data_IF_548624119459
#
_entry.id   IF_548624119459
#
_cell.length_a   1.000
_cell.length_b   1.000
_cell.length_c   1.000
_cell.angle_alpha   90.00
_cell.angle_beta   90.00
_cell.angle_gamma   90.00
#
_symmetry.space_group_name_H-M   'P 1'
#
loop_
_entity.id
_entity.type
_entity.pdbx_description
1 polymer ?
#
# COMPACT_ATOMS: atom_id res chain seq x y z
N UNK A 1 50.54 43.24 8.04
CA UNK A 1 49.41 43.27 9.23
C UNK A 1 48.30 42.71 8.77
N UNK A 2 47.64 42.28 7.97
CA UNK A 2 45.78 42.73 7.65
C UNK A 2 45.14 40.90 7.53
N UNK A 3 46.41 40.04 7.93
CA UNK A 3 45.42 38.44 8.10
C UNK A 3 45.40 38.13 9.41
N UNK A 4 45.56 38.69 10.12
CA UNK A 4 45.74 38.09 11.94
C UNK A 4 43.63 38.60 12.56
N UNK A 5 43.51 39.83 11.80
CA UNK A 5 41.91 39.93 12.44
C UNK A 5 41.25 39.04 11.82
N UNK A 6 40.99 38.73 11.06
CA UNK A 6 40.03 37.88 10.20
C UNK A 6 39.46 36.73 10.97
N UNK A 7 40.71 36.14 11.10
CA UNK A 7 40.75 34.75 11.96
C UNK A 7 40.03 34.37 13.18
N UNK A 8 40.46 36.24 14.16
CA UNK A 8 39.86 35.93 15.13
C UNK A 8 38.41 36.33 15.51
N UNK A 9 37.65 36.83 14.29
CA UNK A 9 36.39 37.47 13.58
C UNK A 9 35.72 35.84 13.67
N UNK A 10 36.02 34.68 12.91
CA UNK A 10 35.52 33.90 12.31
C UNK A 10 35.61 32.60 13.82
N UNK A 11 36.52 32.66 15.04
CA UNK A 11 36.54 31.96 15.83
C UNK A 11 35.32 32.59 17.06
N UNK A 12 35.03 33.90 17.08
CA UNK A 12 34.19 34.30 17.89
C UNK A 12 32.65 33.87 17.38
N UNK A 13 32.37 33.59 16.53
CA UNK A 13 30.92 33.39 15.52
C UNK A 13 30.66 31.71 16.00
N UNK A 14 31.47 31.07 16.56
CA UNK A 14 31.57 29.53 16.86
C UNK A 14 30.58 29.20 18.49
N UNK A 15 30.87 29.88 19.10
CA UNK A 15 30.74 30.43 20.82
C UNK A 15 28.79 30.83 20.86
N UNK A 16 28.31 30.75 19.71
CA UNK A 16 26.83 31.38 19.62
C UNK A 16 25.58 30.23 20.24
N UNK A 17 26.09 28.92 20.15
CA UNK A 17 25.27 28.13 20.30
C UNK A 17 24.63 28.43 22.02
N UNK A 18 23.61 29.25 21.82
CA UNK A 18 22.62 29.31 23.21
C UNK A 18 21.95 27.88 23.78
N UNK A 19 22.40 27.70 24.94
CA UNK A 19 22.54 26.72 25.84
C UNK A 19 20.84 26.79 26.11
N UNK A 20 19.57 25.48 26.59
CA UNK A 20 18.79 25.66 27.18
C UNK A 20 19.02 26.50 28.89
N UNK A 21 17.78 27.33 28.65
CA UNK A 21 17.79 27.97 29.76
C UNK A 21 17.50 27.52 31.07
N UNK A 22 17.02 25.94 31.24
CA UNK A 22 16.60 25.07 31.79
C UNK A 22 17.71 23.98 32.46
N UNK A 23 17.28 23.53 33.61
CA UNK A 23 17.99 22.43 33.60
C UNK A 23 16.82 21.14 33.42
N UNK A 24 17.63 20.12 32.73
CA UNK A 24 17.24 18.89 32.55
C UNK A 24 16.55 18.30 33.19
N UNK A 25 15.18 17.43 33.81
CA UNK A 25 14.92 16.31 34.53
C UNK A 25 15.96 15.36 34.34
N UNK A 26 16.79 14.70 35.69
CA UNK A 26 17.40 13.75 35.76
C UNK A 26 16.47 12.35 36.04
N UNK A 27 16.98 11.67 34.77
CA UNK A 27 16.22 10.02 35.08
C UNK A 27 17.29 9.14 35.03
N UNK A 28 16.91 7.96 35.70
CA UNK A 28 17.72 6.74 35.93
C UNK A 28 17.62 5.81 33.96
N UNK A 29 18.59 4.85 33.96
CA UNK A 29 18.30 4.35 32.33
C UNK A 29 17.11 3.25 32.85
N UNK A 30 16.96 2.37 33.36
CA UNK A 30 15.69 1.90 33.80
C UNK A 30 14.71 2.58 33.45
N UNK A 31 14.28 3.82 34.21
CA UNK A 31 12.93 4.81 33.65
C UNK A 31 13.44 4.71 32.18
N UNK A 32 14.47 4.76 31.44
CA UNK A 32 14.38 5.14 29.83
C UNK A 32 14.10 4.18 29.23
N UNK A 33 14.83 2.74 29.49
CA UNK A 33 14.50 1.77 29.15
C UNK A 33 12.93 0.98 29.32
N UNK A 34 12.17 1.36 30.19
CA UNK A 34 10.87 0.88 30.53
C UNK A 34 9.91 2.10 29.40
N UNK A 35 10.19 2.98 29.28
CA UNK A 35 9.35 4.14 28.23
C UNK A 35 9.85 3.71 26.96
N UNK A 36 11.11 3.39 26.55
CA UNK A 36 11.23 2.83 25.34
C UNK A 36 10.12 1.43 24.74
N UNK A 37 10.28 0.69 25.86
CA UNK A 37 9.36 -0.17 25.74
C UNK A 37 7.91 0.10 25.59
N UNK A 38 7.27 0.93 26.48
CA UNK A 38 5.91 1.30 25.88
C UNK A 38 6.08 2.06 24.60
N UNK A 39 6.87 2.85 24.31
CA UNK A 39 6.68 3.50 23.24
C UNK A 39 6.84 2.14 21.86
N UNK A 40 7.27 1.77 21.57
CA UNK A 40 7.59 0.02 20.87
C UNK A 40 6.34 -0.35 20.93
N UNK A 41 5.90 -0.99 22.14
CA UNK A 41 4.42 -1.39 21.67
C UNK A 41 3.39 -0.84 21.57
N UNK A 42 3.17 0.62 21.69
CA UNK A 42 2.44 1.50 21.21
C UNK A 42 2.59 1.87 19.48
N UNK A 43 3.69 1.82 18.95
CA UNK A 43 4.16 1.95 17.74
C UNK A 43 3.90 0.34 16.73
N UNK A 44 4.41 -0.89 17.80
CA UNK A 44 3.75 -1.86 16.66
C UNK A 44 1.81 -2.16 16.85
N UNK A 45 1.26 -2.25 17.86
CA UNK A 45 -0.24 -2.07 17.80
C UNK A 45 -0.44 -1.16 16.91
N UNK A 46 0.15 0.46 16.38
CA UNK A 46 -0.34 1.40 15.95
C UNK A 46 -0.14 0.65 14.22
N UNK A 47 0.75 0.19 14.02
CA UNK A 47 1.54 -0.44 12.58
C UNK A 47 0.60 -1.79 12.67
N UNK A 48 0.20 -3.02 13.37
CA UNK A 48 -1.09 -3.85 13.17
C UNK A 48 -2.38 -2.95 12.61
N UNK A 49 -2.79 -2.20 13.78
CA UNK A 49 -3.89 -1.55 13.15
C UNK A 49 -4.15 -0.48 11.91
N UNK A 50 -2.77 -0.01 11.65
CA UNK A 50 -2.58 0.23 9.83
C UNK A 50 -2.94 -0.73 8.62
N UNK A 51 -2.48 -1.77 9.65
CA UNK A 51 -2.34 -3.30 8.76
C UNK A 51 -3.39 -3.64 8.35
N UNK A 52 -3.87 -4.00 9.45
CA UNK A 52 -5.53 -4.61 10.02
C UNK A 52 -6.52 -3.66 8.64
N UNK A 53 -6.31 -2.61 8.39
CA UNK A 53 -7.32 -1.42 8.00
C UNK A 53 -6.64 -1.75 6.48
N UNK A 54 -5.85 -1.72 5.93
CA UNK A 54 -5.39 -2.23 4.63
C UNK A 54 -6.03 -3.17 4.01
N UNK A 55 -5.78 -4.31 4.98
CA UNK A 55 -6.57 -5.69 4.09
C UNK A 55 -7.86 -5.61 4.11
N UNK A 56 -8.65 -5.10 4.97
CA UNK A 56 -10.18 -5.13 5.30
C UNK A 56 -10.27 -4.23 3.85
N UNK A 57 -9.68 -3.02 3.64
CA UNK A 57 -10.15 -2.15 2.68
C UNK A 57 -9.74 -2.98 1.19
N UNK A 58 -8.79 -3.19 1.31
CA UNK A 58 -8.01 -3.87 -0.24
C UNK A 58 -8.74 -5.08 -0.83
N UNK A 59 -9.09 -5.98 0.61
CA UNK A 59 -9.38 -7.87 -0.17
C UNK A 59 -10.67 -7.20 -0.90
N UNK A 60 -12.02 -6.94 -0.43
CA UNK A 60 -13.10 -6.50 -1.53
C UNK A 60 -12.81 -6.08 -2.65
N UNK A 61 -11.99 -5.62 -2.86
CA UNK A 61 -11.51 -4.58 -4.53
C UNK A 61 -10.93 -6.04 -4.85
N UNK A 62 -9.53 -6.18 -4.44
CA UNK A 62 -9.30 -7.23 -5.60
C UNK A 62 -9.86 -8.48 -5.71
N UNK A 63 -10.51 -9.29 -4.81
CA UNK A 63 -11.51 -10.03 -5.17
C UNK A 63 -12.45 -9.48 -6.47
N UNK A 64 -13.43 -8.77 -6.37
CA UNK A 64 -13.85 -8.15 -7.36
C UNK A 64 -12.82 -7.57 -8.34
N UNK A 65 -12.33 -6.97 -8.62
CA UNK A 65 -11.18 -7.03 -9.50
C UNK A 65 -10.70 -8.02 -10.05
N UNK A 66 -11.05 -9.17 -9.57
CA UNK A 66 -10.53 -10.57 -10.27
C UNK A 66 -10.79 -10.73 -11.60
N UNK A 67 -12.43 -10.31 -11.61
CA UNK A 67 -13.30 -10.54 -13.42
C UNK A 67 -11.97 -9.43 -14.36
N UNK A 68 -11.53 -8.45 -14.26
CA UNK A 68 -10.99 -7.86 -14.79
C UNK A 68 -9.21 -8.13 -15.09
N UNK A 69 -9.14 -8.84 -14.39
CA UNK A 69 -7.69 -9.23 -14.24
C UNK A 69 -6.93 -10.79 -14.44
N UNK A 70 -7.81 -11.11 -15.31
CA UNK A 70 -7.37 -12.21 -16.18
C UNK A 70 -5.88 -12.98 -16.32
N UNK A 71 -5.01 -12.03 -16.51
CA UNK A 71 -3.39 -12.24 -16.22
C UNK A 71 -2.75 -12.75 -15.46
N UNK A 72 -3.40 -12.17 -14.32
CA UNK A 72 -2.82 -11.94 -12.89
C UNK A 72 -3.28 -12.45 -11.72
N UNK A 73 -4.15 -13.15 -11.85
CA UNK A 73 -4.90 -13.54 -10.40
C UNK A 73 -4.14 -14.37 -9.48
N UNK A 74 -3.90 -14.65 -8.30
CA UNK A 74 -4.01 -15.22 -7.22
C UNK A 74 -4.73 -15.71 -6.88
N UNK A 75 -4.69 -16.92 -6.10
CA UNK A 75 -5.09 -18.09 -4.66
C UNK A 75 -5.21 -17.30 -3.07
N UNK A 76 -5.79 -17.13 -2.53
CA UNK A 76 -6.53 -16.70 -1.41
C UNK A 76 -6.95 -16.93 -0.80
N UNK A 77 -6.59 -17.24 0.93
CA UNK A 77 -7.89 -17.67 2.03
C UNK A 77 -8.46 -16.79 2.57
N UNK A 78 -8.00 -15.64 2.44
CA UNK A 78 -8.59 -14.72 2.74
C UNK A 78 -7.95 -13.99 4.34
N UNK A 79 -7.06 -14.18 4.43
CA UNK A 79 -6.26 -14.27 5.91
C UNK A 79 -4.87 -13.71 6.16
N UNK A 80 -4.70 -12.89 6.37
CA UNK A 80 -3.08 -12.63 7.35
C UNK A 80 -2.24 -12.67 8.53
N UNK A 81 -1.07 -13.02 9.09
CA UNK A 81 -0.59 -13.65 9.78
C UNK A 81 0.61 -12.92 9.88
N UNK A 82 1.42 -13.16 11.48
CA UNK A 82 2.50 -12.46 11.66
C UNK A 82 2.78 -12.96 12.74
N UNK A 83 4.12 -13.21 12.64
CA UNK A 83 5.22 -13.83 14.18
C UNK A 83 6.01 -13.04 14.50
N UNK A 84 6.52 -12.98 16.19
CA UNK A 84 7.68 -12.29 16.57
C UNK A 84 8.71 -12.48 15.98
N UNK A 85 9.22 -13.68 15.20
CA UNK A 85 10.27 -13.94 14.23
C UNK A 85 10.48 -12.84 12.76
N UNK A 86 9.15 -12.39 12.28
CA UNK A 86 9.12 -11.20 11.70
C UNK A 86 10.19 -9.90 11.85
N UNK A 87 10.23 -9.64 13.19
CA UNK A 87 10.71 -8.10 14.10
C UNK A 87 12.51 -8.79 14.52
N UNK A 88 13.15 -7.74 14.74
CA UNK A 88 14.26 -7.95 15.17
C UNK A 88 14.54 -6.44 16.41
N UNK A 89 16.03 -7.16 17.52
CA UNK A 89 16.24 -6.78 18.38
C UNK A 89 14.97 -6.31 19.19
N UNK A 90 14.98 -5.36 19.80
CA UNK A 90 14.12 -4.54 20.89
C UNK A 90 12.45 -4.68 20.21
N UNK A 91 12.68 -4.83 18.72
CA UNK A 91 10.78 -4.75 18.09
C UNK A 91 10.12 -6.96 18.49
N UNK A 92 11.42 -7.40 18.42
CA UNK A 92 11.24 -8.95 18.28
C UNK A 92 10.95 -9.29 19.67
N UNK A 93 11.24 -8.65 20.74
CA UNK A 93 10.98 -8.84 22.07
C UNK A 93 9.48 -8.39 22.54
N UNK A 94 9.41 -7.21 22.04
CA UNK A 94 8.29 -6.30 21.77
C UNK A 94 6.37 -6.78 21.08
N UNK A 95 7.31 -7.67 20.28
CA UNK A 95 6.44 -8.90 19.08
C UNK A 95 6.07 -10.34 20.49
N UNK A 96 6.86 -10.64 20.67
CA UNK A 96 6.86 -11.62 21.48
C UNK A 96 5.70 -11.50 22.59
N UNK A 97 5.99 -10.35 23.56
CA UNK A 97 5.14 -9.91 24.59
C UNK A 97 3.38 -9.71 24.21
N UNK A 98 3.56 -9.02 22.70
CA UNK A 98 1.72 -9.03 22.31
C UNK A 98 1.49 -10.00 22.16
N UNK A 99 1.84 -10.88 21.12
CA UNK A 99 1.57 -12.03 20.43
C UNK A 99 1.11 -13.41 21.53
N UNK A 100 2.23 -13.16 22.73
CA UNK A 100 2.11 -14.17 23.63
C UNK A 100 2.80 -15.41 23.63
N UNK A 101 4.28 -15.06 22.90
CA UNK A 101 4.98 -16.20 22.31
C UNK A 101 5.47 -15.85 20.74
N UNK A 102 6.52 -17.02 20.59
CA UNK A 102 7.12 -17.33 18.70
C UNK A 102 6.19 -17.61 17.90
N UNK A 103 4.93 -18.23 18.26
CA UNK A 103 4.03 -18.58 17.57
C UNK A 103 3.71 -17.51 16.09
N UNK A 104 3.36 -18.16 15.22
CA UNK A 104 2.30 -17.69 13.83
C UNK A 104 1.04 -17.32 14.39
N UNK A 105 0.61 -15.88 14.15
CA UNK A 105 -0.29 -15.75 14.91
C UNK A 105 -1.18 -14.96 13.54
N UNK A 106 -2.71 -15.36 13.35
CA UNK A 106 -3.60 -14.57 12.53
C UNK A 106 -3.59 -13.30 12.85
N UNK A 107 -3.59 -12.13 12.29
CA UNK A 107 -3.49 -10.65 12.72
C UNK A 107 -5.30 -10.26 12.14
N UNK A 108 -5.73 -10.88 10.85
CA UNK A 108 -6.63 -10.43 9.88
C UNK A 108 -7.55 -11.65 9.31
N UNK A 109 -8.41 -11.31 9.53
CA UNK A 109 -9.74 -12.53 8.61
C UNK A 109 -10.78 -11.57 7.32
N UNK A 110 -10.36 -12.14 6.40
CA UNK A 110 -11.45 -11.36 5.29
C UNK A 110 -12.98 -11.66 6.08
N UNK A 111 -13.88 -10.65 6.05
CA UNK A 111 -15.18 -11.03 6.97
C UNK A 111 -15.84 -11.67 5.57
N UNK A 112 -16.69 -12.64 5.63
CA UNK A 112 -17.06 -13.46 4.89
C UNK A 112 -16.21 -13.92 3.59
N UNK A 113 -15.15 -14.09 3.75
CA UNK A 113 -13.83 -14.51 3.28
C UNK A 113 -14.09 -16.19 3.71
N UNK A 114 -12.89 -16.81 2.91
CA UNK A 114 -13.15 -18.53 2.70
C UNK A 114 -12.28 -18.56 3.99
N UNK A 115 -11.14 -18.05 4.74
CA UNK A 115 -10.87 -18.75 6.10
C UNK A 115 -12.34 -18.49 7.33
N UNK A 116 -12.64 -17.10 7.08
CA UNK A 116 -13.55 -17.05 8.11
C UNK A 116 -15.08 -18.00 7.81
N UNK A 117 -14.96 -18.60 6.91
CA UNK A 117 -16.36 -19.59 6.64
C UNK A 117 -15.96 -20.59 6.95
N UNK A 118 -14.72 -20.96 7.05
CA UNK A 118 -13.77 -22.30 7.35
C UNK A 118 -13.62 -22.08 9.11
N UNK A 119 -13.86 -20.62 9.75
CA UNK A 119 -13.92 -20.72 11.18
C UNK A 119 -12.74 -20.48 11.62
N UNK A 120 -11.70 -19.95 10.75
CA UNK A 120 -10.66 -19.13 11.15
C UNK A 120 -10.65 -17.57 11.62
N UNK A 121 -10.38 -17.68 12.99
CA UNK A 121 -10.03 -16.10 13.58
C UNK A 121 -8.64 -15.52 13.69
N UNK A 122 -8.80 -14.20 14.03
CA UNK A 122 -8.28 -13.52 14.40
C UNK A 122 -7.43 -13.89 15.97
N UNK A 123 -6.02 -13.59 16.03
CA UNK A 123 -5.63 -14.48 17.65
C UNK A 123 -5.00 -16.05 17.59
N UNK A 124 -6.03 -16.86 15.91
CA UNK A 124 -5.62 -17.98 15.97
C UNK A 124 -4.19 -18.06 16.24
N UNK A 125 -3.34 -19.18 16.68
CA UNK A 125 -2.08 -19.25 16.83
C UNK A 125 -1.76 -21.08 15.36
N UNK A 126 -1.11 -19.90 14.50
CA UNK A 126 -0.90 -21.43 13.03
C UNK A 126 0.19 -22.31 14.15
N UNK A 127 0.21 -23.21 14.20
CA UNK A 127 0.93 -24.41 14.04
C UNK A 127 1.31 -25.12 12.96
N UNK A 128 0.69 -25.59 11.70
CA UNK A 128 1.07 -26.34 10.41
C UNK A 128 0.26 -25.50 9.00
N UNK A 129 0.56 -25.61 8.39
CA UNK A 129 0.25 -25.32 6.78
C UNK A 129 0.72 -26.13 5.74
N UNK A 130 -0.86 -26.84 5.29
CA UNK A 130 -0.38 -28.23 4.23
C UNK A 130 0.48 -29.11 4.98
N UNK A 131 0.41 -29.37 5.99
CA UNK A 131 1.48 -30.24 6.72
C UNK A 131 2.64 -29.76 7.16
N UNK A 132 3.21 -28.58 6.79
CA UNK A 132 4.14 -27.88 6.96
C UNK A 132 4.16 -27.02 8.37
N UNK A 133 4.84 -27.66 9.19
CA UNK A 133 4.90 -27.05 10.76
C UNK A 133 5.65 -25.53 10.83
N UNK A 134 4.67 -24.69 11.59
CA UNK A 134 5.61 -22.98 11.68
C UNK A 134 7.10 -23.36 12.10
N UNK A 135 7.32 -24.64 13.65
CA UNK A 135 8.22 -24.62 14.47
C UNK A 135 9.01 -23.73 14.94
N UNK A 136 10.07 -23.91 15.54
CA UNK A 136 10.99 -23.07 16.51
C UNK A 136 11.72 -22.50 16.03
N UNK A 137 12.81 -22.73 14.80
CA UNK A 137 13.75 -22.93 14.37
C UNK A 137 13.74 -21.72 13.15
N UNK A 138 14.72 -20.70 12.67
CA UNK A 138 14.66 -20.18 11.65
C UNK A 138 14.46 -21.43 9.96
N UNK A 139 14.87 -22.25 9.94
CA UNK A 139 14.64 -23.17 8.55
C UNK A 139 13.47 -23.55 8.73
N UNK A 140 12.34 -24.11 9.88
CA UNK A 140 11.34 -24.54 9.55
C UNK A 140 10.66 -23.31 9.09
N UNK A 141 11.12 -21.91 10.13
CA UNK A 141 10.43 -20.48 9.71
C UNK A 141 10.21 -20.28 7.95
N UNK A 142 11.43 -20.46 7.25
CA UNK A 142 11.55 -20.29 5.77
C UNK A 142 10.71 -21.60 5.01
N UNK A 143 10.57 -22.68 5.36
CA UNK A 143 9.92 -23.49 5.21
C UNK A 143 8.65 -23.41 4.87
N UNK A 144 8.33 -22.60 6.07
CA UNK A 144 6.14 -22.43 6.37
C UNK A 144 5.96 -21.28 5.50
N UNK A 145 7.13 -19.84 5.46
CA UNK A 145 6.44 -19.16 4.79
C UNK A 145 6.78 -19.60 2.94
N UNK A 146 8.17 -20.60 2.89
CA UNK A 146 7.89 -21.04 1.65
C UNK A 146 6.69 -21.67 1.16
N UNK A 147 5.94 -22.05 2.21
CA UNK A 147 4.44 -22.69 1.81
C UNK A 147 3.69 -21.73 1.74
N UNK A 148 3.42 -20.83 2.38
CA UNK A 148 2.36 -19.41 2.26
C UNK A 148 2.59 -18.82 0.84
N UNK A 149 3.66 -19.21 0.32
CA UNK A 149 3.85 -18.05 -1.23
C UNK A 149 3.34 -19.37 -1.87
N UNK A 150 3.52 -20.14 -1.88
CA UNK A 150 2.46 -21.48 -2.93
C UNK A 150 1.20 -21.03 -2.76
N UNK A 151 0.54 -20.92 -2.16
CA UNK A 151 -0.83 -20.82 -1.89
C UNK A 151 -1.46 -19.98 -3.23
N UNK A 152 -0.43 -19.03 -3.26
CA UNK A 152 -0.93 -18.04 -4.39
C UNK A 152 -0.83 -18.31 -5.55
N UNK A 153 -0.29 -19.87 -5.87
CA UNK A 153 -0.07 -19.85 -7.42
C UNK A 153 -0.23 -21.71 -7.50
N UNK A 154 -0.96 -21.95 -6.36
CA UNK A 154 -1.60 -23.65 -6.10
C UNK A 154 -2.16 -23.35 -6.88
N UNK A 155 -2.10 -24.94 -7.81
CA UNK A 155 -3.59 -25.65 -8.97
C UNK A 155 -4.73 -26.37 -7.84
N UNK A 156 -3.96 -26.45 -6.48
CA UNK A 156 -5.40 -27.19 -5.37
C UNK A 156 -5.81 -26.24 -4.72
N UNK A 157 -7.06 -25.95 -5.06
CA UNK A 157 -8.20 -25.11 -4.43
C UNK A 157 -8.38 -25.04 -3.37
N UNK A 158 -7.24 -25.63 -2.13
CA UNK A 158 -7.75 -26.14 -1.22
C UNK A 158 -6.69 -25.67 0.20
N UNK A 159 -6.56 -25.05 1.12
CA UNK A 159 -5.60 -25.23 2.27
C UNK A 159 -5.91 -25.68 3.46
N UNK A 160 -5.28 -26.58 3.75
CA UNK A 160 -5.22 -26.76 5.44
C UNK A 160 -4.65 -26.76 6.39
N UNK A 161 -5.17 -26.33 7.31
CA UNK A 161 -4.25 -25.23 8.32
C UNK A 161 -4.54 -26.12 9.93
N UNK A 162 -3.82 -26.42 10.71
CA UNK A 162 -3.98 -26.62 12.02
C UNK A 162 -3.34 -25.55 12.46
N UNK A 163 -4.56 -25.45 13.60
CA UNK A 163 -4.30 -24.27 14.45
C UNK A 163 -4.65 -24.60 15.97
N UNK A 164 -4.13 -24.15 16.97
CA UNK A 164 -4.23 -23.73 18.38
C UNK A 164 -5.37 -22.32 18.86
N UNK A 165 -6.14 -22.59 19.13
CA UNK A 165 -7.35 -21.69 20.20
C UNK A 165 -7.79 -21.63 21.24
N UNK A 166 -7.41 -21.45 22.41
CA UNK A 166 -8.02 -21.87 23.63
C UNK A 166 -7.97 -22.93 24.36
N UNK A 167 -6.14 -23.32 23.71
CA UNK A 167 -5.72 -24.91 24.21
C UNK A 167 -5.99 -25.73 23.42
N UNK A 168 -7.11 -25.53 22.40
CA UNK A 168 -7.61 -26.67 21.59
C UNK A 168 -6.64 -26.65 20.64
N UNK A 169 -6.89 -28.11 19.77
CA UNK A 169 -6.04 -28.06 18.17
C UNK A 169 -7.46 -28.41 17.81
N UNK A 170 -7.35 -27.24 16.10
CA UNK A 170 -8.02 -27.47 15.31
C UNK A 170 -7.92 -27.52 13.83
N UNK A 171 -8.25 -28.56 13.47
CA UNK A 171 -7.42 -28.74 11.47
C UNK A 171 -8.97 -27.78 10.95
N UNK A 172 -8.64 -27.08 10.02
CA UNK A 172 -9.41 -26.57 9.21
C UNK A 172 -9.05 -26.43 7.69
N UNK A 173 -10.03 -26.39 7.34
CA UNK A 173 -10.00 -27.03 5.52
C UNK A 173 -10.80 -25.70 4.92
N UNK A 174 -9.98 -25.09 4.27
CA UNK A 174 -9.98 -23.56 3.62
C UNK A 174 -10.03 -24.08 1.91
N UNK A 175 -11.21 -23.91 1.66
CA UNK A 175 -11.44 -23.48 -0.17
C UNK A 175 -10.70 -22.03 -0.48
N UNK A 176 -9.65 -21.53 -1.21
CA UNK A 176 -9.36 -20.76 -1.94
C UNK A 176 -10.18 -20.05 -2.78
N UNK A 177 -10.15 -18.80 -2.53
CA UNK A 177 -10.76 -17.81 -3.70
C UNK A 177 -10.03 -17.25 -4.59
N UNK A 178 -10.41 -16.55 -5.94
CA UNK A 178 -9.58 -16.20 -6.91
C UNK A 178 -9.43 -14.49 -6.47
N UNK A 179 -7.96 -13.72 -6.23
CA UNK A 179 -8.12 -12.35 -6.54
C UNK A 179 -7.34 -11.82 -7.19
N UNK A 180 -7.50 -10.75 -7.69
CA UNK A 180 -6.54 -9.89 -8.28
C UNK A 180 -4.85 -9.99 -7.83
N UNK A 181 -3.83 -9.87 -8.27
CA UNK A 181 -2.91 -10.44 -7.77
C UNK A 181 -1.59 -9.17 -7.59
N UNK A 182 -2.27 -8.07 -7.07
CA UNK A 182 -1.34 -6.85 -6.94
C UNK A 182 -1.40 -6.75 -5.49
N UNK A 183 -0.54 -7.12 -4.86
CA UNK A 183 -0.88 -7.00 -3.05
C UNK A 183 -0.22 -5.82 -2.62
N UNK A 184 -1.41 -5.27 -1.67
CA UNK A 184 -1.48 -4.03 -1.27
C UNK A 184 -0.41 -4.12 -0.11
N UNK A 185 0.94 -3.31 -0.05
CA UNK A 185 1.91 -3.11 1.27
C UNK A 185 1.85 -1.28 2.19
N UNK A 186 2.17 -1.50 2.95
CA UNK A 186 2.09 -0.78 3.73
C UNK A 186 3.34 0.03 3.75
N UNK A 187 3.93 1.41 2.94
CA UNK A 187 5.18 1.86 3.25
C UNK A 187 5.39 2.63 4.70
N UNK A 188 6.62 2.69 4.93
CA UNK A 188 6.91 3.66 6.26
C UNK A 188 7.40 4.80 5.59
N UNK A 189 6.32 5.82 5.67
CA UNK A 189 6.65 7.26 4.93
C UNK A 189 5.19 8.14 5.76
N UNK A 190 5.77 9.21 5.96
CA UNK A 190 4.67 10.47 6.57
C UNK A 190 4.17 11.06 5.51
N UNK A 191 4.75 11.29 4.14
CA UNK A 191 4.33 11.63 3.21
C UNK A 191 2.57 10.98 2.98
N UNK A 192 1.94 11.99 2.30
CA UNK A 192 0.49 11.74 1.75
C UNK A 192 0.84 11.46 0.47
N UNK A 193 0.80 9.79 -0.13
CA UNK A 193 1.04 9.51 -0.70
C UNK A 193 0.20 8.30 -1.48
N UNK A 194 0.35 7.69 -2.48
CA UNK A 194 0.25 6.21 -2.85
C UNK A 194 0.84 5.98 -4.20
N UNK A 195 1.02 4.60 -4.33
CA UNK A 195 1.72 4.72 -6.35
C UNK A 195 1.26 3.11 -6.51
N UNK A 196 1.49 2.97 -7.84
CA UNK A 196 1.68 1.57 -8.47
C UNK A 196 2.55 1.36 -8.94
N UNK A 197 3.31 0.24 -8.72
CA UNK A 197 4.51 0.18 -9.15
C UNK A 197 4.42 -1.30 -10.55
N UNK A 198 3.50 -1.54 -10.83
CA UNK A 198 3.24 -2.75 -11.91
C UNK A 198 3.24 -4.23 -11.20
N UNK A 199 3.63 -3.83 -10.06
CA UNK A 199 3.37 -5.21 -9.17
C UNK A 199 2.87 -5.33 -7.78
N UNK A 200 2.33 -4.57 -7.62
CA UNK A 200 1.82 -3.83 -5.93
C UNK A 200 1.30 -2.61 -5.79
N UNK A 201 0.67 -2.36 -5.25
CA UNK A 201 0.21 -1.33 -4.64
C UNK A 201 0.95 -0.86 -3.45
N UNK A 202 1.07 0.58 -2.98
CA UNK A 202 1.94 0.82 -2.28
C UNK A 202 1.70 2.11 -1.29
N UNK A 203 1.07 1.92 -0.25
CA UNK A 203 0.44 2.84 0.52
C UNK A 203 1.11 3.69 1.55
N UNK A 204 1.20 4.51 1.70
CA UNK A 204 2.04 5.19 2.73
C UNK A 204 1.45 5.59 4.73
N UNK A 205 1.39 5.69 5.22
CA UNK A 205 1.52 5.79 6.75
C UNK A 205 0.66 7.22 6.64
N UNK A 206 1.23 8.43 5.90
CA UNK A 206 0.69 9.37 5.36
C UNK A 206 -0.60 9.51 4.64
N UNK A 207 -0.75 8.75 3.92
CA UNK A 207 -2.08 8.45 3.05
C UNK A 207 -2.97 7.95 4.17
N UNK A 208 -2.61 6.53 4.90
CA UNK A 208 -3.80 5.74 5.38
C UNK A 208 -4.38 7.04 6.74
N UNK A 209 -3.45 7.94 7.01
CA UNK A 209 -3.90 8.93 8.01
C UNK A 209 -4.59 9.92 7.39
N UNK A 210 -4.34 10.60 6.14
CA UNK A 210 -4.87 11.22 5.74
C UNK A 210 -6.29 10.77 5.36
N UNK A 211 -6.79 9.96 4.62
CA UNK A 211 -8.25 9.20 4.18
C UNK A 211 -9.27 8.91 5.22
N UNK A 212 -9.67 9.82 5.68
CA UNK A 212 -10.89 9.77 6.59
C UNK A 212 -11.24 8.65 7.27
N UNK A 213 -11.87 8.07 5.86
CA UNK A 213 -12.58 6.43 5.96
C UNK A 213 -11.93 5.33 5.13
N UNK A 214 -12.69 4.61 5.33
CA UNK A 214 -12.15 3.63 4.19
C UNK A 214 -12.85 3.57 2.58
N UNK A 215 -14.23 4.33 2.51
CA UNK A 215 -14.56 4.51 1.42
C UNK A 215 -13.56 5.50 0.78
N UNK A 216 -12.59 6.39 1.05
CA UNK A 216 -11.40 7.62 0.99
C UNK A 216 -10.09 6.32 0.74
N UNK A 217 -10.32 5.16 1.20
CA UNK A 217 -8.80 4.60 0.73
C UNK A 217 -9.15 3.54 -0.23
N UNK A 218 -10.68 3.31 -0.15
CA UNK A 218 -11.06 2.17 -1.25
C UNK A 218 -10.65 2.99 -2.84
N UNK A 219 -11.33 4.20 -2.76
CA UNK A 219 -11.14 5.02 -3.99
C UNK A 219 -9.63 5.22 -4.37
N UNK A 220 -8.37 5.26 -3.65
CA UNK A 220 -7.07 5.20 -3.80
C UNK A 220 -6.47 3.93 -4.23
N UNK A 221 -7.26 2.87 -3.57
CA UNK A 221 -6.54 1.72 -3.80
C UNK A 221 -7.15 0.77 -5.39
N UNK A 222 -8.09 1.47 -5.57
CA UNK A 222 -9.16 0.77 -6.81
C UNK A 222 -8.17 2.00 -7.69
N UNK A 223 -7.89 2.87 -7.79
CA UNK A 223 -7.20 4.09 -8.61
C UNK A 223 -5.85 3.27 -8.88
N UNK A 224 -5.32 3.25 -7.98
CA UNK A 224 -3.72 2.42 -8.26
C UNK A 224 -3.73 1.23 -8.82
N UNK A 225 -4.89 0.10 -8.42
CA UNK A 225 -5.14 -0.96 -9.07
C UNK A 225 -5.65 -0.85 -10.72
N UNK A 226 -6.04 0.88 -11.11
CA UNK A 226 -6.64 1.12 -11.96
C UNK A 226 -5.37 1.16 -13.38
N UNK A 227 -4.26 1.96 -12.24
CA UNK A 227 -2.93 2.19 -13.00
C UNK A 227 -1.67 0.56 -12.88
N UNK A 228 -1.95 -0.47 -12.06
CA UNK A 228 -1.78 -1.79 -12.40
C UNK A 228 -2.17 -2.31 -13.45
N UNK A 229 -3.29 -2.08 -13.89
CA UNK A 229 -4.41 -3.26 -14.67
C UNK A 229 -4.19 -2.31 -16.19
N UNK A 230 -4.37 -1.36 -16.10
CA UNK A 230 -4.30 -0.42 -17.22
C UNK A 230 -2.83 -0.56 -17.90
N UNK A 231 -1.80 -0.85 -17.25
CA UNK A 231 -0.14 -0.71 -17.34
C UNK A 231 0.68 0.26 -17.83
N UNK A 232 -0.42 1.41 -16.72
CA UNK A 232 0.21 2.87 -16.93
C UNK A 232 1.96 2.90 -16.72
N UNK A 233 2.47 2.03 -16.00
CA UNK A 233 3.92 2.27 -16.12
C UNK A 233 4.53 2.07 -17.22
N UNK A 234 4.53 0.55 -17.98
CA UNK A 234 5.10 0.33 -18.77
C UNK A 234 4.60 1.24 -20.62
N UNK A 235 3.48 1.65 -20.12
CA UNK A 235 2.93 2.62 -21.42
C UNK A 235 4.08 3.62 -21.35
N UNK A 236 4.19 4.79 -19.92
CA UNK A 236 4.98 5.38 -19.96
C UNK A 236 6.88 5.64 -19.89
N UNK A 237 7.23 3.96 -19.74
CA UNK A 237 8.24 3.57 -19.96
C UNK A 237 8.30 3.46 -21.64
N UNK A 238 7.50 2.74 -21.80
CA UNK A 238 7.64 3.14 -23.73
C UNK A 238 7.86 4.19 -24.40
N UNK A 239 6.65 5.64 -23.93
CA UNK A 239 6.99 6.48 -24.48
C UNK A 239 8.00 7.55 -24.21
N UNK A 240 8.58 6.90 -23.11
CA UNK A 240 10.12 8.11 -22.83
C UNK A 240 11.43 6.89 -23.52
N UNK A 241 10.69 6.09 -23.61
CA UNK A 241 12.17 5.20 -24.54
C UNK A 241 12.24 5.52 -26.02
N UNK A 242 10.89 5.95 -26.60
CA UNK A 242 10.52 6.44 -27.98
C UNK A 242 11.34 8.10 -27.99
N UNK A 243 10.83 8.93 -27.15
CA UNK A 243 11.37 10.23 -26.36
C UNK A 243 13.03 10.32 -26.42
N UNK A 244 13.66 8.84 -26.04
CA UNK A 244 15.29 9.24 -25.60
C UNK A 244 15.72 8.76 -27.21
N UNK A 245 15.87 7.99 -27.89
CA UNK A 245 15.60 7.40 -29.06
C UNK A 245 15.43 8.71 -30.13
N UNK A 246 14.61 10.15 -29.89
CA UNK A 246 14.90 11.00 -30.66
C UNK A 246 16.03 12.37 -30.11
N UNK A 247 16.18 11.72 -28.61
CA UNK A 247 17.46 12.50 -27.97
C UNK A 247 18.91 11.98 -28.68
N UNK A 248 18.79 10.67 -28.92
CA UNK A 248 19.53 10.11 -29.59
C UNK A 248 19.79 10.40 -30.71
N UNK A 249 18.98 10.67 -31.52
CA UNK A 249 19.07 10.97 -33.27
C UNK A 249 19.37 12.76 -33.06
N UNK A 250 19.03 13.30 -32.41
CA UNK A 250 19.23 14.97 -32.24
C UNK A 250 20.93 14.87 -31.97
N UNK A 251 21.07 14.49 -30.79
CA UNK A 251 22.77 14.08 -30.05
C UNK A 251 23.86 13.98 -31.55
N UNK A 252 23.69 12.92 -32.13
CA UNK A 252 23.97 12.67 -33.37
C UNK A 252 24.16 13.53 -34.70
N UNK A 253 23.68 14.44 -34.45
CA UNK A 253 23.51 15.87 -35.43
C UNK A 253 24.13 16.62 -34.38
N UNK A 254 24.86 16.63 -33.81
CA UNK A 254 25.49 17.41 -32.66
C UNK A 254 24.01 18.73 -31.87
N UNK A 255 23.40 18.18 -31.57
CA UNK A 255 22.10 19.14 -31.16
C UNK A 255 22.11 18.27 -29.15
N UNK A 256 22.09 18.84 -28.30
CA UNK A 256 21.92 18.71 -27.53
C UNK A 256 20.68 18.93 -26.60
N UNK A 257 19.77 17.91 -26.78
CA UNK A 257 18.45 18.10 -25.78
C UNK A 257 18.24 17.73 -24.65
N UNK A 258 19.19 17.12 -24.12
CA UNK A 258 19.52 17.73 -22.78
C UNK A 258 18.45 16.05 -21.72
N UNK A 259 17.94 15.17 -23.00
CA UNK A 259 16.88 14.30 -22.52
C UNK A 259 15.39 14.66 -22.19
N UNK A 260 15.52 16.08 -23.26
CA UNK A 260 13.90 16.61 -23.48
C UNK A 260 12.93 15.64 -23.47
N UNK A 261 13.16 14.87 -24.87
CA UNK A 261 11.74 14.26 -25.73
C UNK A 261 12.01 12.74 -25.06
N UNK A 262 12.71 12.71 -23.92
CA UNK A 262 12.80 10.77 -23.35
C UNK A 262 11.77 11.82 -21.80
N UNK A 263 11.98 12.60 -21.54
CA UNK A 263 10.86 13.68 -20.09
C UNK A 263 9.53 13.98 -20.69
N UNK A 264 9.53 14.20 -21.70
CA UNK A 264 8.24 14.58 -22.95
C UNK A 264 7.23 13.20 -22.97
N UNK A 265 8.09 12.67 -23.56
CA UNK A 265 7.33 11.14 -24.07
C UNK A 265 7.15 10.44 -22.17
N UNK A 266 7.94 10.52 -21.32
CA UNK A 266 7.61 10.01 -20.03
C UNK A 266 6.09 10.92 -19.28
N UNK A 267 6.00 11.84 -19.90
CA UNK A 267 4.90 12.83 -19.11
C UNK A 267 3.33 12.79 -20.13
N UNK A 268 3.86 12.20 -21.50
CA UNK A 268 2.90 11.99 -22.71
C UNK A 268 1.87 10.85 -22.37
N UNK A 269 0.56 11.79 -22.37
CA UNK A 269 -0.86 11.02 -22.20
C UNK A 269 -0.61 11.19 -20.19
N UNK A 270 -0.04 11.95 -19.68
CA UNK A 270 -0.40 11.45 -17.95
C UNK A 270 -1.80 11.88 -17.32
N UNK A 271 -2.30 13.10 -18.03
CA UNK A 271 -3.75 13.26 -17.19
C UNK A 271 -4.77 12.02 -18.33
N UNK A 272 -4.18 11.77 -19.12
CA UNK A 272 -5.16 10.51 -19.98
C UNK A 272 -5.04 9.31 -19.07
N UNK A 273 -3.81 9.01 -18.87
CA UNK A 273 -3.83 7.83 -17.90
C UNK A 273 -4.61 7.98 -16.48
N UNK A 274 -4.51 9.11 -15.63
CA UNK A 274 -4.90 9.76 -14.41
C UNK A 274 -6.69 9.18 -14.83
N UNK A 275 -7.36 9.82 -15.74
CA UNK A 275 -8.90 10.16 -16.09
C UNK A 275 -8.83 8.85 -16.22
N UNK A 276 -8.23 7.92 -17.15
CA UNK A 276 -8.31 6.29 -17.27
C UNK A 276 -8.37 5.53 -15.85
N UNK A 277 -7.61 5.47 -15.24
CA UNK A 277 -7.57 5.00 -13.90
C UNK A 277 -8.82 5.46 -13.07
N UNK A 278 -9.03 6.83 -13.34
CA UNK A 278 -10.41 7.19 -12.01
C UNK A 278 -11.31 6.51 -12.48
N UNK A 279 -11.51 6.26 -13.98
CA UNK A 279 -13.02 5.55 -14.44
C UNK A 279 -12.59 4.06 -14.27
N UNK A 280 -11.98 3.49 -14.70
CA UNK A 280 -11.83 2.23 -14.03
C UNK A 280 -11.96 1.68 -12.80
N UNK A 281 -11.53 2.58 -11.84
CA UNK A 281 -11.59 2.65 -10.49
C UNK A 281 -12.97 2.70 -9.52
N UNK A 282 -13.80 3.72 -10.40
CA UNK A 282 -15.36 3.16 -9.95
C UNK A 282 -15.72 2.01 -10.34
N UNK A 283 -15.78 1.05 -11.64
CA UNK A 283 -16.43 -0.12 -11.92
C UNK A 283 -15.56 -0.84 -10.79
N UNK A 284 -14.33 -0.98 -10.19
CA UNK A 284 -13.66 -1.69 -9.40
C UNK A 284 -14.60 -1.96 -7.68
N UNK A 285 -14.80 -0.06 -7.76
CA UNK A 285 -15.50 0.12 -6.14
C UNK A 285 -17.15 -0.69 -6.10
N UNK A 286 -17.47 -0.52 -7.57
CA UNK A 286 -18.89 -0.86 -7.97
C UNK A 286 -18.88 -2.37 -7.79
N UNK A 287 -18.05 -3.31 -8.22
CA UNK A 287 -18.11 -4.64 -8.18
C UNK A 287 -17.43 -5.16 -6.82
N UNK A 288 -16.99 -4.49 -6.39
CA UNK A 288 -16.92 -4.75 -4.75
C UNK A 288 -18.27 -4.18 -4.01
N UNK A 289 -18.99 -3.72 -4.21
CA UNK A 289 -20.54 -3.23 -3.89
C UNK A 289 -19.70 -1.98 -2.72
N UNK A 290 -19.08 -1.29 -2.92
CA UNK A 290 -18.39 -0.01 -1.87
C UNK A 290 -19.57 0.92 -3.26
N UNK A 291 -19.99 2.39 -2.20
CA UNK A 291 -20.57 3.28 -1.98
C UNK A 291 -19.58 4.30 -3.46
N UNK A 292 -20.39 4.78 -3.92
CA UNK A 292 -19.73 5.94 -5.59
C UNK A 292 -20.00 6.96 -4.88
N UNK A 293 -20.52 7.75 -3.99
CA UNK A 293 -21.53 8.99 -3.62
C UNK A 293 -20.09 9.08 -3.18
N UNK A 294 -20.29 10.91 -3.46
CA UNK A 294 -19.26 11.57 -2.76
C UNK A 294 -17.75 11.38 -3.04
N UNK A 295 -17.34 10.26 -3.84
CA UNK A 295 -16.13 9.93 -3.55
C UNK A 295 -14.99 10.98 -4.38
N UNK A 296 -15.78 11.78 -4.86
CA UNK A 296 -14.94 12.68 -5.69
C UNK A 296 -14.25 14.26 -4.75
N UNK A 297 -15.07 14.19 -3.55
CA UNK A 297 -14.48 14.50 -2.55
C UNK A 297 -13.31 14.23 -2.31
N UNK A 298 -12.73 13.33 -1.96
CA UNK A 298 -11.44 13.03 -1.41
C UNK A 298 -10.40 13.52 -2.38
N UNK A 299 -10.73 13.69 -3.28
CA UNK A 299 -9.61 14.33 -4.47
C UNK A 299 -9.77 15.85 -4.45
N UNK A 300 -10.88 16.41 -4.23
CA UNK A 300 -10.83 18.12 -4.15
C UNK A 300 -9.71 18.14 -2.67
N UNK A 301 -10.06 17.84 -1.52
CA UNK A 301 -9.41 17.47 -0.44
C UNK A 301 -8.04 17.13 -0.68
N UNK A 302 -7.68 16.68 -1.26
CA UNK A 302 -5.97 16.32 -1.82
C UNK A 302 -5.30 17.63 -2.64
N UNK A 303 -6.40 17.86 -3.03
CA UNK A 303 -5.94 19.70 -4.16
C UNK A 303 -6.17 20.23 -2.83
N UNK A 304 -6.85 20.52 -2.07
CA UNK A 304 -6.98 21.51 -0.78
C UNK A 304 -5.59 21.24 -0.24
N UNK A 305 -4.33 20.35 0.48
CA UNK A 305 -3.37 19.97 1.16
C UNK A 305 -2.26 20.95 -0.05
N UNK A 306 -2.80 20.63 -1.09
CA UNK A 306 -1.56 20.73 -2.52
C UNK A 306 -1.86 21.79 -3.40
N UNK A 307 -2.58 23.03 -2.86
CA UNK A 307 -3.31 24.11 -3.82
C UNK A 307 -2.03 24.33 -5.24
N UNK A 308 -0.76 24.22 -5.34
CA UNK A 308 0.01 24.67 -5.91
C UNK A 308 -0.43 23.93 -7.21
N UNK A 309 -1.09 22.41 -7.44
CA UNK A 309 -1.17 21.52 -8.08
C UNK A 309 -2.57 21.50 -8.57
N UNK A 310 -3.57 22.26 -8.19
CA UNK A 310 -4.39 23.10 -8.57
C UNK A 310 -4.14 23.55 -10.14
N UNK A 311 -3.31 24.40 -10.83
CA UNK A 311 -2.92 25.29 -11.23
C UNK A 311 -1.84 24.64 -11.91
N UNK A 312 -0.85 23.78 -12.02
CA UNK A 312 0.26 23.47 -12.28
C UNK A 312 0.18 21.84 -12.38
N UNK A 313 0.35 21.21 -13.49
CA UNK A 313 0.32 19.77 -13.91
C UNK A 313 1.76 19.31 -13.79
N UNK A 314 2.75 19.89 -13.20
CA UNK A 314 3.75 19.52 -13.62
C UNK A 314 4.97 18.66 -12.22
N UNK A 315 4.35 18.63 -10.86
CA UNK A 315 5.22 18.42 -9.94
C UNK A 315 4.05 16.90 -8.79
N UNK A 316 2.82 16.92 -9.60
CA UNK A 316 2.26 16.17 -8.65
C UNK A 316 2.29 14.54 -9.69
N UNK A 317 2.45 13.25 -8.46
CA UNK A 317 2.23 12.02 -9.07
C UNK A 317 0.70 11.85 -10.01
N UNK A 318 -0.31 12.80 -9.15
CA UNK A 318 -2.03 12.49 -9.48
C UNK A 318 -2.05 14.14 -9.29
N UNK A 319 -1.94 14.60 -10.63
CA UNK A 319 -2.66 16.14 -10.65
C UNK A 319 -4.18 15.92 -10.42
N UNK A 320 -4.92 16.92 -9.67
CA UNK A 320 -5.82 17.28 -9.24
C UNK A 320 -6.72 18.09 -10.40
N UNK A 321 -7.48 17.77 -11.41
CA UNK A 321 -7.60 18.65 -12.32
C UNK A 321 -9.44 19.11 -11.96
N UNK A 322 -9.94 19.90 -12.73
CA UNK A 322 -11.51 20.14 -12.55
C UNK A 322 -12.03 19.09 -13.34
N UNK A 323 -11.26 18.92 -14.64
CA UNK A 323 -11.80 17.19 -15.35
C UNK A 323 -11.72 16.42 -14.72
N UNK A 324 -11.28 15.93 -13.73
CA UNK A 324 -10.96 14.49 -12.65
C UNK A 324 -12.74 14.55 -12.36
N UNK A 325 -12.68 15.51 -11.84
CA UNK A 325 -13.71 15.75 -10.84
C UNK A 325 -15.31 15.25 -11.52
N UNK A 326 -15.24 16.28 -12.75
CA UNK A 326 -16.11 15.95 -13.61
C UNK A 326 -16.34 14.64 -14.17
N UNK A 327 -15.12 14.41 -14.77
CA UNK A 327 -15.45 12.60 -15.58
C UNK A 327 -15.57 11.69 -14.27
N UNK A 328 -15.16 11.68 -12.48
CA UNK A 328 -15.75 10.82 -12.02
C UNK A 328 -17.46 10.76 -11.84
N UNK A 329 -17.93 12.16 -11.66
CA UNK A 329 -19.19 12.72 -11.67
C UNK A 329 -20.00 11.97 -13.01
N UNK A 330 -19.61 12.15 -13.98
CA UNK A 330 -20.29 11.71 -15.23
C UNK A 330 -20.35 9.99 -15.18
N UNK A 331 -18.78 9.72 -15.13
CA UNK A 331 -18.59 7.70 -14.74
C UNK A 331 -19.54 7.42 -13.66
N UNK A 332 -19.83 7.95 -12.37
CA UNK A 332 -20.98 7.46 -11.61
C UNK A 332 -22.37 7.59 -12.37
N UNK A 333 -23.27 8.37 -13.04
CA UNK A 333 -24.04 8.53 -13.85
C UNK A 333 -24.07 7.19 -15.19
N UNK A 334 -23.06 7.07 -15.72
CA UNK A 334 -23.27 5.56 -16.50
C UNK A 334 -22.92 4.39 -15.83
N UNK A 335 -22.60 4.38 -15.13
CA UNK A 335 -22.83 3.24 -13.83
C UNK A 335 -24.36 3.06 -13.28
N UNK A 336 -24.49 4.18 -13.08
CA UNK A 336 -25.96 4.25 -12.62
C UNK A 336 -27.11 3.90 -13.50
N UNK A 337 -26.41 4.43 -14.31
CA UNK A 337 -27.72 4.08 -16.31
C UNK A 337 -27.72 2.66 -16.40
N UNK A 338 -26.34 2.15 -16.17
CA UNK A 338 -25.90 0.62 -16.66
C UNK A 338 -26.66 -0.24 -15.75
N UNK A 339 -27.05 0.20 -14.56
CA UNK A 339 -27.52 -0.84 -13.39
C UNK A 339 -28.90 -0.66 -13.79
N UNK A 340 -29.41 0.95 -14.04
CA UNK A 340 -31.11 0.51 -14.23
C UNK A 340 -31.42 0.24 -15.78
N UNK A 341 -30.12 0.24 -16.60
CA UNK A 341 -30.72 -1.00 -17.65
C UNK A 341 -31.02 -2.08 -17.91
N UNK A 342 -30.02 -2.62 -16.55
CA UNK A 342 -29.77 -3.97 -16.22
C UNK A 342 -28.54 -4.77 -17.55
N UNK A 343 -27.90 -3.44 -18.40
CA UNK A 343 -26.09 -3.60 -18.60
C UNK A 343 -25.07 -4.10 -17.99
N UNK A 344 -24.50 -4.80 -18.92
CA UNK A 344 -22.88 -5.22 -18.02
C UNK A 344 -22.14 -4.34 -17.32
N UNK A 345 -21.96 -4.39 -16.24
CA UNK A 345 -21.00 -3.56 -15.23
C UNK A 345 -19.64 -3.80 -15.43
N UNK A 346 -19.15 -3.21 -16.70
CA UNK A 346 -18.01 -3.07 -17.23
C UNK A 346 -17.04 -1.76 -17.67
N UNK A 347 -16.26 -2.03 -17.83
CA UNK A 347 -16.09 -0.49 -18.46
C UNK A 347 -15.71 -0.80 -19.55
N UNK A 348 -16.16 0.68 -20.42
CA UNK A 348 -15.76 0.30 -22.28
C UNK A 348 -14.28 0.21 -22.48
N UNK A 349 -13.54 -0.16 -22.52
CA UNK A 349 -12.25 -0.55 -22.80
C UNK A 349 -11.96 0.01 -24.51
N UNK A 350 -11.33 0.30 -25.11
CA UNK A 350 -11.01 1.27 -26.75
C UNK A 350 -10.77 -0.09 -27.35
#
# INVERSE_FOLDING_TARGET
>A
MFKLSSFLVIFLFLTACAAPSTSRITYDTAELDAEEVLQRELALKKYLSYKQRLHKVSYPILKSASQFCSNKQLNSIGAQGIASADFEGGWKVTANKIFGGDEFIITWVAENGPAAKAGLAINDKVLALNGVSYGNNQQQHKKFYAETAKIKTSESPITYLKIKRNQQLINLTIKQERICGYPVVLADSDSVNAYADGKRIIITKGMLRFARDDQDLSLVIAHELGHNLMGHLDKKQSNSMLGTLLDLAAAANGINTRGTFGNAGASAFSQDFEAEADYVALYYMNAAGLPLEGVANFWREMAAEHPRSIRSNHSASHPATSERFLAISKTINEINNKIAAGEPLTPNLK
#
